data_IF_109859322546
#
_entry.id   IF_109859322546
#
_cell.length_a   1.000
_cell.length_b   1.000
_cell.length_c   1.000
_cell.angle_alpha   90.00
_cell.angle_beta   90.00
_cell.angle_gamma   90.00
#
_symmetry.space_group_name_H-M   'P 1'
#
loop_
_entity.id
_entity.type
_entity.pdbx_description
1 polymer ?
#
# COMPACT_ATOMS: atom_id res chain seq x y z
N UNK A 1 53.51 34.07 38.36
CA UNK A 1 53.02 32.56 37.75
C UNK A 1 51.41 33.01 36.87
N UNK A 2 52.05 33.39 35.65
CA UNK A 2 50.71 33.87 34.86
C UNK A 2 51.39 33.92 33.33
N UNK A 3 51.42 33.25 32.39
CA UNK A 3 51.43 32.99 30.78
C UNK A 3 50.89 31.76 30.15
N UNK A 4 50.45 31.07 30.33
CA UNK A 4 49.84 29.60 29.62
C UNK A 4 48.24 29.70 28.93
N UNK A 5 47.34 30.59 29.33
CA UNK A 5 46.09 30.65 28.83
C UNK A 5 45.06 31.39 27.61
N UNK A 6 46.05 32.72 27.13
CA UNK A 6 45.32 33.75 26.35
C UNK A 6 46.04 33.18 24.85
N UNK A 7 46.58 32.26 24.92
CA UNK A 7 47.22 31.91 23.23
C UNK A 7 46.86 31.09 22.54
N UNK A 8 45.61 29.96 22.98
CA UNK A 8 45.51 28.93 21.99
C UNK A 8 44.30 29.17 21.15
N UNK A 9 43.64 30.85 21.45
CA UNK A 9 42.35 31.13 20.65
C UNK A 9 42.46 31.61 19.23
N UNK A 10 44.42 32.32 18.82
CA UNK A 10 44.18 32.62 17.31
C UNK A 10 45.06 31.52 16.84
N UNK A 11 45.03 30.34 16.98
CA UNK A 11 45.24 29.19 16.18
C UNK A 11 44.45 28.42 15.79
N UNK A 12 43.43 28.73 15.31
CA UNK A 12 42.15 28.17 14.49
C UNK A 12 41.54 29.00 13.30
N UNK A 13 42.19 30.58 12.97
CA UNK A 13 41.66 31.39 11.82
C UNK A 13 42.72 31.12 10.90
N UNK A 14 44.13 30.15 10.80
CA UNK A 14 44.76 30.17 9.95
C UNK A 14 45.08 28.69 8.87
N UNK A 15 44.20 27.54 8.88
CA UNK A 15 43.81 26.46 8.55
C UNK A 15 42.86 27.09 7.18
N UNK A 16 42.30 27.98 6.82
CA UNK A 16 41.44 28.42 5.63
C UNK A 16 42.00 28.88 4.17
N UNK A 17 43.41 29.18 4.38
CA UNK A 17 44.28 29.69 2.72
C UNK A 17 45.42 29.19 2.62
N UNK A 18 45.29 28.60 1.51
CA UNK A 18 46.96 28.58 0.60
C UNK A 18 46.79 27.11 0.60
N UNK A 19 46.89 26.80 -0.87
CA UNK A 19 47.41 25.60 -1.77
C UNK A 19 49.35 25.39 -1.61
N UNK A 20 49.32 24.26 -1.96
CA UNK A 20 50.69 23.68 -2.91
C UNK A 20 50.82 22.57 -2.49
N UNK A 21 51.74 21.07 -2.48
CA UNK A 21 51.74 20.27 -3.27
C UNK A 21 52.42 19.60 -3.45
N UNK A 22 51.99 18.56 -4.02
CA UNK A 22 52.51 16.79 -4.39
C UNK A 22 52.59 15.84 -3.09
N UNK A 23 51.86 14.99 -3.02
CA UNK A 23 52.40 13.64 -4.35
C UNK A 23 51.36 12.60 -4.25
N UNK A 24 51.32 12.39 -5.64
CA UNK A 24 50.39 11.29 -6.35
C UNK A 24 50.89 9.94 -5.56
N UNK A 25 49.64 9.08 -5.12
CA UNK A 25 49.36 7.83 -4.85
C UNK A 25 48.06 7.29 -4.35
N UNK A 26 47.47 6.41 -5.20
CA UNK A 26 46.37 5.88 -5.61
C UNK A 26 45.50 5.46 -4.58
N UNK A 27 44.35 4.64 -4.55
CA UNK A 27 43.06 4.01 -3.67
C UNK A 27 42.00 5.13 -3.35
N UNK A 28 40.90 5.41 -4.00
CA UNK A 28 39.89 5.54 -3.51
C UNK A 28 38.49 4.14 -3.31
N UNK A 29 37.93 4.83 -2.34
CA UNK A 29 36.40 4.74 -2.08
C UNK A 29 36.30 3.20 -1.90
N UNK A 30 35.61 2.97 -0.29
CA UNK A 30 35.26 2.27 0.54
C UNK A 30 33.87 3.36 1.10
N UNK A 31 32.55 2.76 0.05
CA UNK A 31 31.39 3.74 0.45
C UNK A 31 31.03 3.45 1.39
N UNK A 32 30.44 4.72 2.20
CA UNK A 32 28.98 4.99 3.52
C UNK A 32 27.86 4.36 2.65
N UNK A 33 27.22 3.32 3.11
CA UNK A 33 26.26 2.85 2.85
C UNK A 33 25.77 2.92 3.66
N UNK A 34 24.29 3.80 4.37
CA UNK A 34 23.40 3.81 5.15
C UNK A 34 22.30 2.82 4.97
N UNK A 35 22.42 1.61 6.30
CA UNK A 35 21.34 0.67 5.77
C UNK A 35 21.24 0.53 7.91
N UNK A 36 19.94 0.53 7.89
CA UNK A 36 19.46 -0.17 9.23
C UNK A 36 19.41 -0.97 9.74
N UNK A 37 20.92 -1.62 8.91
CA UNK A 37 21.92 -2.88 9.85
C UNK A 37 22.83 -2.11 11.23
N UNK A 38 22.91 -0.96 11.00
CA UNK A 38 23.91 -0.34 11.94
C UNK A 38 22.57 -0.21 13.42
N UNK A 39 21.46 -0.20 12.95
CA UNK A 39 20.15 -0.08 14.43
C UNK A 39 20.09 -1.63 14.88
N UNK A 40 20.50 -2.16 14.30
CA UNK A 40 20.38 -4.04 14.63
C UNK A 40 21.93 -4.45 15.62
N UNK A 41 23.35 -3.83 14.67
CA UNK A 41 24.22 -4.42 15.39
C UNK A 41 24.55 -3.20 16.69
N UNK A 42 23.64 -1.94 16.99
CA UNK A 42 23.82 -1.96 17.88
C UNK A 42 23.03 -1.86 18.90
N UNK A 43 21.59 -2.46 18.58
CA UNK A 43 21.01 -3.53 19.47
C UNK A 43 21.31 -4.70 19.90
N UNK A 44 22.19 -5.53 19.09
CA UNK A 44 22.48 -6.52 19.64
C UNK A 44 24.21 -6.26 20.37
N UNK A 45 24.61 -5.15 20.19
CA UNK A 45 25.58 -4.64 20.54
C UNK A 45 25.50 -4.68 22.31
N UNK A 46 24.23 -3.38 22.22
CA UNK A 46 23.43 -3.08 23.24
C UNK A 46 22.53 -4.09 24.07
N UNK A 47 22.55 -5.06 24.10
CA UNK A 47 21.77 -6.21 24.66
C UNK A 47 23.00 -7.61 25.25
N UNK A 48 24.19 -7.51 24.12
CA UNK A 48 25.52 -8.17 24.82
C UNK A 48 26.04 -7.75 26.35
N UNK A 49 25.79 -6.19 26.08
CA UNK A 49 26.25 -5.47 27.15
C UNK A 49 25.84 -5.38 28.15
N UNK A 50 24.04 -5.28 27.70
CA UNK A 50 22.80 -5.17 29.06
C UNK A 50 23.57 -6.80 29.45
N UNK A 51 23.52 -7.82 29.31
CA UNK A 51 23.82 -9.29 29.72
C UNK A 51 24.90 -9.01 30.57
N UNK A 52 26.24 -8.00 29.78
CA UNK A 52 27.41 -8.38 30.68
C UNK A 52 26.77 -7.79 31.96
N UNK A 53 26.54 -6.41 31.85
CA UNK A 53 26.19 -5.02 32.79
C UNK A 53 25.22 -5.60 34.14
N UNK A 54 24.32 -6.61 33.45
CA UNK A 54 23.64 -7.18 34.14
C UNK A 54 24.29 -8.15 35.13
N UNK A 55 25.53 -9.04 35.04
CA UNK A 55 26.40 -9.28 35.90
C UNK A 55 25.83 -10.84 36.26
N UNK A 56 26.34 -11.24 35.73
CA UNK A 56 26.01 -13.44 36.06
C UNK A 56 25.58 -13.73 36.86
N UNK A 57 24.18 -13.57 37.87
CA UNK A 57 23.39 -13.61 39.03
C UNK A 57 22.47 -14.23 38.31
N UNK A 58 22.12 -15.20 37.23
CA UNK A 58 21.51 -15.58 36.44
C UNK A 58 22.28 -17.09 36.08
N UNK A 59 22.19 -18.30 36.45
CA UNK A 59 22.68 -19.29 36.08
C UNK A 59 21.73 -20.13 34.88
N UNK A 60 21.89 -19.26 33.81
CA UNK A 60 21.25 -19.48 32.96
C UNK A 60 22.43 -20.72 31.92
N UNK A 61 20.90 -22.00 32.19
CA UNK A 61 22.09 -22.85 31.58
C UNK A 61 21.64 -23.17 30.02
N UNK A 62 22.52 -23.22 29.08
CA UNK A 62 22.06 -23.07 28.13
C UNK A 62 21.37 -24.47 27.01
N UNK A 63 21.09 -25.54 28.41
CA UNK A 63 20.25 -25.87 27.92
C UNK A 63 18.69 -26.03 27.95
N UNK A 64 18.16 -25.07 28.65
CA UNK A 64 16.76 -24.21 28.78
C UNK A 64 16.38 -23.44 27.99
N UNK A 65 17.41 -23.31 26.92
CA UNK A 65 17.05 -22.20 26.40
C UNK A 65 16.58 -22.82 25.13
N UNK A 66 15.39 -23.11 24.78
CA UNK A 66 14.38 -23.32 23.73
C UNK A 66 13.88 -21.95 23.30
N UNK A 67 14.97 -21.11 22.97
CA UNK A 67 14.65 -19.71 23.09
C UNK A 67 14.58 -18.89 21.73
N UNK A 68 14.54 -19.98 20.55
CA UNK A 68 14.32 -19.20 19.10
C UNK A 68 13.17 -20.40 18.37
N UNK A 69 12.76 -21.56 19.00
CA UNK A 69 11.76 -22.28 18.03
C UNK A 69 10.30 -22.20 18.37
N UNK A 70 10.55 -21.76 19.92
CA UNK A 70 9.23 -21.43 20.44
C UNK A 70 8.88 -19.62 20.24
N UNK A 71 9.84 -18.71 19.73
CA UNK A 71 9.70 -17.37 19.67
C UNK A 71 9.14 -17.16 18.36
N UNK A 72 9.60 -17.82 16.81
CA UNK A 72 9.62 -18.23 15.74
C UNK A 72 7.90 -18.79 15.61
N UNK A 73 7.42 -19.71 16.52
CA UNK A 73 6.32 -20.14 16.41
C UNK A 73 5.72 -19.24 16.42
N UNK A 74 5.59 -18.64 17.94
CA UNK A 74 4.50 -17.55 18.02
C UNK A 74 4.45 -16.73 17.44
N UNK A 75 5.29 -15.88 16.48
CA UNK A 75 5.30 -15.09 15.60
C UNK A 75 4.70 -15.95 13.96
N UNK A 76 4.93 -16.98 14.07
CA UNK A 76 4.19 -17.84 12.90
C UNK A 76 3.13 -18.47 12.80
N UNK A 77 2.42 -18.07 13.63
CA UNK A 77 0.88 -18.53 13.90
C UNK A 77 0.12 -17.66 13.82
N UNK A 78 -0.78 -17.79 12.62
CA UNK A 78 -2.21 -16.72 12.83
C UNK A 78 -2.36 -16.27 13.91
N UNK A 79 -2.71 -14.69 14.57
CA UNK A 79 -3.15 -14.82 16.17
C UNK A 79 -4.30 -15.13 16.64
N UNK A 80 -4.56 -16.48 17.00
CA UNK A 80 -5.38 -16.83 17.71
C UNK A 80 -6.99 -15.84 17.87
N UNK A 81 -6.69 -14.53 18.48
CA UNK A 81 -7.58 -13.67 18.95
C UNK A 81 -7.72 -13.19 17.86
N UNK A 82 -7.16 -12.82 16.96
CA UNK A 82 -7.52 -12.01 15.78
C UNK A 82 -8.96 -12.86 15.13
N UNK A 83 -8.34 -14.32 14.68
CA UNK A 83 -9.33 -15.28 13.87
C UNK A 83 -10.56 -15.53 15.01
N UNK A 84 -10.89 -15.33 16.30
CA UNK A 84 -11.81 -15.03 16.94
C UNK A 84 -12.59 -14.21 17.03
N UNK A 85 -11.81 -13.13 17.28
CA UNK A 85 -12.66 -11.47 16.59
C UNK A 85 -13.21 -11.01 15.10
N UNK A 86 -12.26 -12.03 14.26
CA UNK A 86 -13.12 -12.19 12.75
C UNK A 86 -14.28 -12.67 13.00
N UNK A 87 -14.28 -14.10 13.50
CA UNK A 87 -15.07 -14.76 13.59
C UNK A 87 -16.28 -14.20 13.71
N UNK A 88 -16.23 -13.75 15.21
CA UNK A 88 -17.36 -12.98 16.14
C UNK A 88 -18.05 -12.17 15.32
N UNK A 89 -17.31 -10.91 14.35
CA UNK A 89 -17.85 -9.86 13.61
C UNK A 89 -18.57 -10.36 12.64
N UNK A 90 -18.07 -11.81 12.01
CA UNK A 90 -18.33 -12.33 10.53
C UNK A 90 -19.81 -12.84 11.01
N UNK A 91 -20.21 -13.95 12.54
CA UNK A 91 -21.35 -14.41 12.34
C UNK A 91 -22.17 -13.15 12.87
N UNK A 92 -21.71 -11.84 13.22
CA UNK A 92 -22.82 -10.72 13.66
C UNK A 92 -23.12 -10.22 12.42
N UNK A 93 -22.33 -10.13 11.38
CA UNK A 93 -22.99 -9.60 9.70
C UNK A 93 -24.18 -10.50 8.96
N UNK A 94 -23.71 -11.98 9.77
CA UNK A 94 -25.10 -13.04 9.28
C UNK A 94 -24.29 -13.85 8.64
N UNK A 95 -23.02 -14.24 8.32
CA UNK A 95 -22.24 -15.13 8.13
C UNK A 95 -22.07 -16.59 8.51
N UNK A 96 -23.21 -16.26 9.79
CA UNK A 96 -22.73 -18.30 10.64
C UNK A 96 -21.32 -18.34 11.15
N UNK A 97 -21.50 -19.31 12.26
CA UNK A 97 -20.31 -19.48 12.33
C UNK A 97 -18.92 -20.27 11.49
N UNK A 98 -18.15 -19.33 11.30
CA UNK A 98 -16.98 -19.82 10.35
C UNK A 98 -15.67 -20.60 11.30
N UNK A 99 -15.24 -21.48 10.35
CA UNK A 99 -14.09 -22.44 11.37
C UNK A 99 -12.24 -21.94 10.94
N UNK A 100 -11.67 -21.57 12.07
CA UNK A 100 -10.22 -21.09 11.56
C UNK A 100 -9.77 -21.28 10.48
N UNK A 101 -10.08 -22.70 9.85
CA UNK A 101 -9.38 -22.72 8.33
C UNK A 101 -10.50 -22.01 7.42
N UNK A 102 -11.69 -22.13 7.41
CA UNK A 102 -12.49 -20.79 6.24
C UNK A 102 -12.01 -19.10 7.03
N UNK A 103 -11.80 -19.01 7.95
CA UNK A 103 -11.18 -17.57 8.68
C UNK A 103 -9.84 -17.47 7.69
N UNK A 104 -8.55 -17.84 7.70
CA UNK A 104 -7.65 -17.92 7.31
C UNK A 104 -7.81 -17.74 5.48
N UNK A 105 -8.51 -19.07 5.29
CA UNK A 105 -8.49 -18.80 3.74
C UNK A 105 -9.06 -17.16 2.93
N UNK A 106 -10.18 -16.95 3.58
CA UNK A 106 -10.39 -15.57 3.39
C UNK A 106 -9.58 -14.13 3.79
N UNK A 107 -8.60 -14.78 5.10
CA UNK A 107 -7.74 -13.65 5.31
C UNK A 107 -6.39 -13.82 4.19
N UNK A 108 -6.27 -14.95 3.84
CA UNK A 108 -5.44 -14.66 2.60
C UNK A 108 -5.70 -14.64 1.11
N UNK A 109 -6.88 -14.56 0.88
CA UNK A 109 -7.88 -13.65 -0.12
C UNK A 109 -8.01 -12.29 -0.19
N UNK A 110 -7.18 -11.90 1.13
CA UNK A 110 -7.49 -10.22 1.68
C UNK A 110 -8.92 -9.74 2.16
N UNK A 111 -9.79 -10.72 2.26
CA UNK A 111 -10.82 -10.98 3.14
C UNK A 111 -11.07 -10.34 4.16
N UNK A 112 -11.06 -8.92 4.99
CA UNK A 112 -11.13 -8.75 6.36
C UNK A 112 -12.86 -8.10 6.75
N UNK A 113 -13.26 -8.54 7.94
CA UNK A 113 -14.24 -8.20 8.06
C UNK A 113 -14.45 -7.05 8.98
N UNK A 114 -13.81 -6.23 8.76
CA UNK A 114 -13.36 -4.70 8.28
C UNK A 114 -13.64 -3.90 7.09
N UNK A 115 -13.06 -4.89 5.80
CA UNK A 115 -13.62 -4.82 4.36
C UNK A 115 -15.15 -5.23 3.99
N UNK A 116 -15.37 -6.53 5.09
CA UNK A 116 -16.80 -7.36 4.80
C UNK A 116 -17.91 -5.98 5.00
N UNK A 117 -17.36 -5.19 6.45
CA UNK A 117 -18.11 -4.24 6.98
C UNK A 117 -18.62 -3.16 6.40
N UNK A 118 -17.54 -2.55 5.73
CA UNK A 118 -17.50 -1.49 4.55
C UNK A 118 -18.12 -2.10 3.55
N UNK A 119 -18.47 -2.78 3.00
CA UNK A 119 -18.84 -3.09 1.63
C UNK A 119 -20.40 -3.40 1.82
N UNK A 120 -20.67 -3.97 2.97
CA UNK A 120 -22.44 -4.14 3.82
C UNK A 120 -22.43 -2.14 4.04
N UNK A 121 -21.84 -1.50 4.29
CA UNK A 121 -22.14 -0.27 4.81
C UNK A 121 -22.27 0.64 3.20
N UNK A 122 -21.89 -0.34 2.54
CA UNK A 122 -21.99 0.79 0.88
C UNK A 122 -23.77 0.25 0.37
N UNK A 123 -23.98 -0.59 1.09
CA UNK A 123 -25.37 -0.74 0.51
C UNK A 123 -25.76 -2.72 0.03
N UNK A 124 -24.53 -3.08 0.05
CA UNK A 124 -24.33 -4.63 0.03
C UNK A 124 -24.14 -5.78 0.91
N UNK A 125 -25.93 -5.84 1.42
CA UNK A 125 -25.97 -6.66 2.68
C UNK A 125 -25.99 -7.98 2.36
N UNK A 126 -26.14 -8.60 0.97
CA UNK A 126 -26.41 -9.77 0.79
C UNK A 126 -25.33 -10.36 -0.03
N UNK A 127 -23.93 -10.74 0.66
CA UNK A 127 -22.74 -10.85 -0.12
C UNK A 127 -22.12 -11.83 0.38
N UNK A 128 -22.34 -13.08 -0.28
CA UNK A 128 -21.33 -14.45 -0.34
C UNK A 128 -20.13 -14.15 0.58
N UNK A 129 -19.41 -15.20 0.99
CA UNK A 129 -18.01 -15.11 1.20
C UNK A 129 -17.42 -15.19 -0.39
N UNK A 130 -17.68 -16.26 -0.84
CA UNK A 130 -17.21 -16.34 -1.82
C UNK A 130 -17.21 -14.89 -3.06
N UNK A 131 -17.86 -14.01 -3.50
CA UNK A 131 -18.29 -12.94 -4.06
C UNK A 131 -17.56 -11.69 -3.20
N UNK A 132 -17.21 -11.76 -1.70
CA UNK A 132 -16.23 -11.30 -1.18
C UNK A 132 -14.97 -11.41 -1.61
N UNK A 133 -14.56 -12.58 -1.76
CA UNK A 133 -13.12 -12.89 -2.28
C UNK A 133 -13.08 -12.73 -3.93
N UNK A 134 -14.23 -13.00 -4.52
CA UNK A 134 -14.41 -12.30 -5.88
C UNK A 134 -13.92 -10.56 -5.94
N UNK A 135 -15.10 -10.07 -5.15
CA UNK A 135 -14.77 -8.72 -5.04
C UNK A 135 -13.19 -8.30 -4.87
N UNK A 136 -12.20 -8.55 -3.53
CA UNK A 136 -11.13 -8.84 -3.90
C UNK A 136 -9.94 -9.25 -4.20
N UNK A 137 -10.59 -9.65 -5.22
CA UNK A 137 -9.46 -10.77 -6.16
C UNK A 137 -9.65 -9.53 -7.88
N UNK A 138 -10.72 -8.70 -7.81
CA UNK A 138 -10.93 -7.44 -8.53
C UNK A 138 -10.44 -6.28 -8.19
N UNK A 139 -9.92 -6.71 -7.00
CA UNK A 139 -9.52 -5.38 -6.55
C UNK A 139 -10.54 -3.86 -6.26
N UNK A 140 -11.61 -4.64 -5.89
CA UNK A 140 -12.75 -3.69 -5.59
C UNK A 140 -12.64 -3.33 -4.35
N UNK A 141 -12.49 -1.94 -3.87
CA UNK A 141 -12.77 -1.38 -2.77
C UNK A 141 -14.17 -0.48 -2.37
N UNK A 142 -14.47 -0.90 -0.99
CA UNK A 142 -15.92 0.18 -0.49
C UNK A 142 -15.41 1.19 -1.10
N UNK A 143 -14.92 2.11 -1.20
CA UNK A 143 -14.27 3.46 -1.52
C UNK A 143 -14.92 3.32 -3.01
N UNK A 144 -13.97 2.44 -4.19
CA UNK A 144 -14.86 2.67 -5.15
C UNK A 144 -16.45 2.79 -5.44
N UNK A 145 -17.28 1.53 -4.48
CA UNK A 145 -18.47 1.26 -4.95
C UNK A 145 -19.17 2.13 -4.58
N UNK A 146 -19.00 3.19 -3.20
CA UNK A 146 -19.53 4.52 -2.87
C UNK A 146 -19.44 5.31 -3.76
N UNK A 147 -18.13 5.66 -4.51
CA UNK A 147 -18.00 6.66 -5.61
C UNK A 147 -19.03 6.64 -6.38
N UNK A 148 -18.92 5.13 -6.91
CA UNK A 148 -19.96 4.87 -8.31
C UNK A 148 -21.20 5.30 -7.81
N UNK A 149 -21.81 4.88 -6.53
CA UNK A 149 -23.24 5.32 -6.05
C UNK A 149 -23.19 6.58 -5.95
N UNK A 150 -23.14 7.11 -5.35
CA UNK A 150 -22.33 8.75 -5.22
C UNK A 150 -22.44 9.58 -7.23
N UNK A 151 -21.86 8.87 -7.68
CA UNK A 151 -21.63 9.27 -9.10
C UNK A 151 -23.35 8.98 -9.87
N UNK A 152 -24.13 8.54 -9.20
CA UNK A 152 -25.78 7.74 -9.42
C UNK A 152 -25.62 6.36 -9.94
N UNK A 153 -24.54 5.50 -10.19
CA UNK A 153 -24.51 4.25 -10.63
C UNK A 153 -24.87 3.18 -9.45
N UNK A 154 -26.33 2.17 -10.13
CA UNK A 154 -26.92 1.36 -9.39
C UNK A 154 -25.80 0.01 -10.09
N UNK A 155 -25.01 -0.57 -9.41
CA UNK A 155 -24.18 -1.61 -9.79
C UNK A 155 -24.38 -2.90 -9.06
N UNK A 156 -24.33 -3.73 -9.54
CA UNK A 156 -24.22 -5.06 -8.77
C UNK A 156 -23.18 -5.60 -8.38
N UNK A 157 -22.91 -6.72 -7.43
CA UNK A 157 -21.58 -6.88 -7.31
C UNK A 157 -20.83 -7.40 -8.44
N UNK A 158 -21.38 -8.12 -9.75
CA UNK A 158 -20.84 -8.23 -10.23
C UNK A 158 -20.43 -7.15 -11.56
N UNK A 159 -21.14 -6.04 -11.71
CA UNK A 159 -20.93 -4.97 -12.39
C UNK A 159 -19.64 -4.62 -11.81
N UNK A 160 -19.33 -3.96 -10.06
CA UNK A 160 -18.36 -3.62 -9.72
C UNK A 160 -17.35 -4.73 -10.05
N UNK A 161 -16.94 -5.92 -10.56
CA UNK A 161 -16.06 -6.38 -10.93
C UNK A 161 -15.90 -6.08 -12.00
N UNK A 162 -16.54 -6.40 -13.00
CA UNK A 162 -16.35 -6.28 -14.06
C UNK A 162 -15.88 -4.79 -14.74
N UNK A 163 -16.33 -3.77 -14.08
CA UNK A 163 -15.62 -2.59 -14.50
C UNK A 163 -14.13 -2.10 -13.66
N UNK A 164 -13.66 -2.86 -12.78
CA UNK A 164 -12.65 -2.78 -12.26
C UNK A 164 -11.84 -3.55 -13.18
N UNK A 165 -11.71 -5.52 -13.17
CA UNK A 165 -11.34 -5.92 -14.66
C UNK A 165 -10.68 -5.00 -15.58
N UNK A 166 -12.11 -3.84 -15.92
CA UNK A 166 -11.79 -3.57 -17.55
C UNK A 166 -10.96 -2.02 -16.44
N UNK A 167 -10.01 -2.18 -15.76
CA UNK A 167 -9.74 -0.72 -14.89
C UNK A 167 -10.26 0.42 -14.71
N UNK A 168 -11.83 0.51 -14.61
CA UNK A 168 -12.49 1.56 -14.59
C UNK A 168 -12.54 2.28 -13.45
N UNK A 169 -12.59 3.36 -13.13
CA UNK A 169 -11.77 3.71 -11.55
C UNK A 169 -13.24 4.84 -11.68
N UNK A 170 -14.01 5.21 -10.74
CA UNK A 170 -14.66 6.64 -9.95
C UNK A 170 -14.19 8.08 -10.26
N UNK A 171 -12.93 8.37 -10.23
CA UNK A 171 -11.69 9.13 -11.03
C UNK A 171 -12.07 9.60 -12.60
N UNK A 172 -11.98 8.30 -13.41
CA UNK A 172 -12.40 8.22 -14.51
C UNK A 172 -13.75 8.83 -15.03
N UNK A 173 -14.45 7.94 -14.14
CA UNK A 173 -16.24 8.12 -14.54
C UNK A 173 -16.65 9.54 -14.25
N UNK A 174 -16.00 10.33 -12.92
CA UNK A 174 -16.08 11.36 -12.86
C UNK A 174 -15.87 12.24 -13.50
N UNK A 175 -14.64 12.18 -13.65
CA UNK A 175 -13.63 13.72 -14.86
C UNK A 175 -14.72 13.18 -16.20
N UNK A 176 -14.91 12.06 -16.98
CA UNK A 176 -15.66 12.24 -17.91
C UNK A 176 -17.46 12.79 -17.90
N UNK A 177 -18.09 12.78 -16.69
CA UNK A 177 -19.09 13.80 -16.50
C UNK A 177 -18.65 15.25 -16.34
N UNK A 178 -17.65 15.62 -15.77
CA UNK A 178 -16.95 16.76 -15.96
C UNK A 178 -16.57 17.25 -17.41
N UNK A 179 -16.20 16.62 -18.05
CA UNK A 179 -16.33 16.64 -19.72
C UNK A 179 -17.63 17.19 -20.43
N UNK A 180 -18.61 16.90 -19.51
CA UNK A 180 -20.28 16.77 -20.25
C UNK A 180 -20.71 15.49 -20.73
N UNK A 181 -20.09 14.40 -20.62
CA UNK A 181 -20.73 13.03 -20.98
C UNK A 181 -21.88 12.68 -19.63
N UNK A 182 -23.02 12.00 -20.28
CA UNK A 182 -24.08 11.89 -19.59
C UNK A 182 -24.18 10.36 -18.81
N UNK A 183 -25.15 10.09 -17.87
CA UNK A 183 -24.93 8.70 -17.40
C UNK A 183 -25.61 7.75 -18.78
N UNK A 184 -25.96 8.25 -19.61
CA UNK A 184 -26.84 7.71 -20.95
C UNK A 184 -25.90 7.31 -21.88
N UNK A 185 -24.58 8.12 -22.06
CA UNK A 185 -23.35 7.97 -23.01
C UNK A 185 -22.81 7.04 -22.30
N UNK A 186 -22.27 7.01 -20.88
CA UNK A 186 -21.34 6.60 -19.76
C UNK A 186 -22.01 5.26 -19.05
N UNK A 187 -22.53 4.45 -20.06
CA UNK A 187 -22.77 3.36 -19.72
C UNK A 187 -21.73 2.35 -18.85
N UNK A 188 -22.11 1.36 -18.42
CA UNK A 188 -21.17 0.35 -17.61
C UNK A 188 -20.00 -0.28 -18.86
N UNK A 189 -21.14 -0.85 -20.13
CA UNK A 189 -20.28 -1.18 -21.34
C UNK A 189 -19.48 -0.21 -22.12
N UNK A 190 -19.93 1.37 -22.17
CA UNK A 190 -19.14 2.23 -22.48
C UNK A 190 -18.24 2.31 -21.41
N UNK A 191 -17.83 2.26 -20.47
CA UNK A 191 -16.82 2.48 -19.37
C UNK A 191 -15.81 1.99 -19.28
N UNK A 192 -16.45 0.29 -19.90
CA UNK A 192 -15.77 -0.93 -20.08
C UNK A 192 -14.77 -1.12 -21.34
N UNK A 193 -15.51 -0.28 -22.52
CA UNK A 193 -15.12 -0.39 -23.79
C UNK A 193 -13.86 0.91 -23.82
N UNK A 194 -13.96 2.05 -23.50
CA UNK A 194 -13.79 3.16 -23.10
C UNK A 194 -11.80 2.66 -22.44
N UNK A 195 -11.89 1.94 -21.80
CA UNK A 195 -10.85 2.12 -20.83
C UNK A 195 -10.29 0.74 -21.60
N UNK A 196 -11.01 -0.49 -21.75
CA UNK A 196 -9.98 -1.56 -22.23
C UNK A 196 -9.09 -1.14 -23.42
N UNK A 197 -9.68 0.06 -24.09
CA UNK A 197 -9.19 0.48 -25.35
C UNK A 197 -8.14 1.52 -25.24
N UNK A 198 -8.07 1.42 -23.93
CA UNK A 198 -7.01 2.89 -22.86
C UNK A 198 -7.18 3.92 -23.40
N UNK A 199 -8.79 4.81 -23.68
CA UNK A 199 -9.23 5.79 -24.05
C UNK A 199 -8.99 6.62 -21.77
N UNK A 200 -8.45 7.66 -22.09
CA UNK A 200 -8.30 8.51 -20.76
C UNK A 200 -9.08 10.00 -20.77
N UNK A 201 -9.68 10.66 -19.61
CA UNK A 201 -10.07 12.02 -20.04
C UNK A 201 -9.34 13.02 -20.29
N UNK A 202 -8.52 13.11 -20.30
CA UNK A 202 -7.19 14.07 -20.75
C UNK A 202 -7.46 13.59 -22.41
N UNK A 203 -7.19 12.78 -22.75
CA UNK A 203 -7.28 12.40 -24.17
C UNK A 203 -8.74 13.20 -24.70
N UNK A 204 -10.32 12.80 -24.17
CA UNK A 204 -11.38 13.29 -24.33
C UNK A 204 -11.39 14.45 -24.03
N UNK A 205 -10.84 15.59 -23.01
CA UNK A 205 -10.53 17.20 -23.52
C UNK A 205 -10.11 17.41 -24.23
N UNK A 206 -8.49 16.67 -24.38
CA UNK A 206 -7.92 17.33 -25.82
C UNK A 206 -8.46 17.21 -27.41
N UNK A 207 -8.91 16.25 -27.54
CA UNK A 207 -10.30 16.11 -28.65
C UNK A 207 -10.98 17.11 -28.51
N UNK A 208 -11.83 17.09 -27.60
CA UNK A 208 -12.63 17.97 -27.68
C UNK A 208 -12.62 19.51 -27.24
N UNK A 209 -11.16 20.00 -27.18
CA UNK A 209 -10.34 21.29 -27.58
C UNK A 209 -10.16 21.46 -28.94
N UNK A 210 -9.64 20.47 -29.49
CA UNK A 210 -9.23 20.62 -30.83
C UNK A 210 -10.33 20.79 -32.16
N UNK A 211 -11.47 19.57 -31.47
CA UNK A 211 -12.51 19.74 -32.50
C UNK A 211 -13.31 20.79 -32.55
N UNK A 212 -13.48 21.76 -31.38
CA UNK A 212 -14.45 22.72 -30.80
C UNK A 212 -15.64 22.44 -30.43
N UNK A 213 -16.03 20.85 -29.94
CA UNK A 213 -17.08 20.27 -29.55
C UNK A 213 -16.74 18.87 -28.70
N UNK A 214 -17.72 18.54 -27.96
CA UNK A 214 -17.32 17.19 -27.21
C UNK A 214 -17.80 16.21 -28.53
N UNK A 215 -16.74 15.22 -28.69
CA UNK A 215 -16.82 14.10 -29.26
C UNK A 215 -17.46 12.86 -28.52
N UNK A 216 -18.35 11.75 -29.62
CA UNK A 216 -19.21 10.71 -28.86
C UNK A 216 -18.32 10.04 -28.28
N UNK A 217 -18.43 8.52 -27.43
CA UNK A 217 -17.88 8.02 -26.72
C UNK A 217 -17.84 6.72 -27.94
N UNK A 218 -18.14 6.39 -28.99
CA UNK A 218 -17.33 5.93 -30.10
C UNK A 218 -16.56 6.51 -31.31
N UNK A 219 -16.73 7.94 -31.26
CA UNK A 219 -15.75 8.59 -31.95
C UNK A 219 -14.13 8.54 -31.12
N UNK A 220 -14.21 8.92 -29.59
CA UNK A 220 -12.88 8.54 -28.70
C UNK A 220 -12.59 6.83 -28.84
N UNK A 221 -13.45 6.02 -28.73
CA UNK A 221 -12.64 4.57 -29.47
C UNK A 221 -12.50 4.47 -30.59
N UNK A 222 -13.02 4.88 -32.03
CA UNK A 222 -12.07 4.89 -33.11
C UNK A 222 -10.95 5.15 -33.27
N UNK A 223 -11.08 6.85 -32.47
CA UNK A 223 -9.63 7.80 -32.10
C UNK A 223 -8.55 6.99 -31.81
N UNK A 224 -8.86 6.13 -30.47
CA UNK A 224 -7.78 4.99 -30.20
C UNK A 224 -7.14 3.72 -30.79
N UNK A 225 -8.33 3.35 -31.63
CA UNK A 225 -7.86 1.95 -32.39
C UNK A 225 -7.18 2.52 -33.76
N UNK A 226 -7.58 3.82 -34.34
CA UNK A 226 -6.63 4.25 -35.28
C UNK A 226 -5.24 4.37 -35.11
N UNK A 227 -5.14 4.80 -33.77
CA UNK A 227 -3.37 5.75 -33.55
C UNK A 227 -2.85 4.41 -32.60
N UNK A 228 -2.83 3.36 -32.49
CA UNK A 228 -2.13 2.61 -32.58
C UNK A 228 -1.22 1.34 -33.34
#
# INVERSE_FOLDING_TARGET
>A
MSTKFKNLRNNLEDIEEGQFGLRNDSSSEQARSSSKISSYVLLFAFLISLLFYAGTKINFSMSDLNPIENIVQELSQPNEDLLNRMGAWMTEMGYGELTHEELIALRNEGVTATYTSQIREVGYTEVTTEQLVALQNADVSATFARMMKELGYELSIQDLIDLRNNNVTAFFTSNMMDLGYTMDELTKENLMRMRNIGVTHQLAERRMNEAGSKLTVDELIRYMISNQ
#
